data_IF_841101256383
#
_entry.id   IF_841101256383
#
_cell.length_a   1.000
_cell.length_b   1.000
_cell.length_c   1.000
_cell.angle_alpha   90.00
_cell.angle_beta   90.00
_cell.angle_gamma   90.00
#
_symmetry.space_group_name_H-M   'P 1'
#
loop_
_entity.id
_entity.type
_entity.pdbx_description
1 polymer ?
#
# COMPACT_ATOMS: atom_id res chain seq x y z
N UNK A 1 59.37 4.04 -71.12
CA UNK A 1 59.34 4.78 -69.67
C UNK A 1 59.17 6.28 -69.37
N UNK A 2 57.95 6.19 -68.71
CA UNK A 2 57.54 7.57 -68.12
C UNK A 2 56.34 7.69 -69.21
N UNK A 3 55.07 8.19 -68.01
CA UNK A 3 54.97 8.66 -66.80
C UNK A 3 53.36 9.54 -67.55
N UNK A 4 52.60 9.60 -67.22
CA UNK A 4 51.13 9.98 -67.69
C UNK A 4 50.63 11.04 -66.22
N UNK A 5 51.03 12.38 -66.15
CA UNK A 5 50.65 13.25 -65.40
C UNK A 5 48.84 13.64 -65.61
N UNK A 6 48.27 13.57 -65.06
CA UNK A 6 46.74 14.02 -64.89
C UNK A 6 46.09 14.02 -63.41
N UNK A 7 46.03 15.25 -63.11
CA UNK A 7 45.45 16.03 -62.02
C UNK A 7 44.53 15.26 -61.08
N UNK A 8 44.04 15.76 -59.58
CA UNK A 8 43.72 15.45 -58.80
C UNK A 8 41.85 15.80 -58.97
N UNK A 9 40.90 14.94 -58.44
CA UNK A 9 39.79 15.48 -57.99
C UNK A 9 39.32 15.08 -56.72
N UNK A 10 38.67 16.51 -56.72
CA UNK A 10 37.90 17.03 -54.99
C UNK A 10 37.44 15.63 -54.05
N UNK A 11 37.26 15.62 -52.34
CA UNK A 11 36.50 15.10 -51.39
C UNK A 11 34.90 14.81 -51.38
N UNK A 12 34.87 14.36 -50.57
CA UNK A 12 34.71 14.41 -49.16
C UNK A 12 34.65 13.37 -47.84
N UNK A 13 35.30 13.43 -47.09
CA UNK A 13 34.29 13.64 -46.00
C UNK A 13 32.90 12.50 -45.92
N UNK A 14 32.58 11.59 -45.06
CA UNK A 14 31.55 10.78 -44.30
C UNK A 14 31.73 10.03 -42.61
N UNK A 15 32.49 9.73 -41.98
CA UNK A 15 32.35 9.15 -41.02
C UNK A 15 32.25 9.59 -39.60
N UNK A 16 30.44 10.03 -39.38
CA UNK A 16 30.09 9.80 -38.19
C UNK A 16 28.58 9.71 -38.16
N UNK A 17 27.90 9.24 -39.38
CA UNK A 17 26.42 8.78 -38.74
C UNK A 17 25.79 7.86 -39.06
N UNK A 18 26.50 6.20 -38.81
CA UNK A 18 26.37 5.02 -38.15
C UNK A 18 25.98 4.73 -36.40
N UNK A 19 26.69 5.47 -35.62
CA UNK A 19 27.11 5.26 -34.10
C UNK A 19 25.59 5.96 -33.91
N UNK A 20 25.15 7.05 -34.56
CA UNK A 20 23.87 7.28 -33.93
C UNK A 20 22.93 6.46 -33.73
N UNK A 21 22.56 5.99 -35.07
CA UNK A 21 21.17 4.90 -34.92
C UNK A 21 21.21 3.79 -34.29
N UNK A 22 22.39 3.29 -33.98
CA UNK A 22 22.04 2.08 -32.85
C UNK A 22 21.45 2.59 -31.53
N UNK A 23 22.34 4.03 -30.88
CA UNK A 23 21.75 4.21 -29.24
C UNK A 23 20.77 4.51 -29.59
N UNK A 24 19.84 4.91 -30.86
CA UNK A 24 17.91 5.35 -30.56
C UNK A 24 17.37 3.87 -31.13
N UNK A 25 17.47 3.12 -31.41
CA UNK A 25 17.13 1.70 -31.47
C UNK A 25 16.96 1.26 -30.30
N UNK A 26 18.28 1.37 -29.45
CA UNK A 26 18.72 0.56 -28.05
C UNK A 26 17.65 1.22 -27.35
N UNK A 27 17.84 2.48 -27.58
CA UNK A 27 16.78 3.37 -26.25
C UNK A 27 15.07 2.73 -26.38
N UNK A 28 14.78 2.99 -27.90
CA UNK A 28 13.32 2.59 -28.49
C UNK A 28 13.02 1.49 -28.01
N UNK A 29 14.14 0.48 -27.92
CA UNK A 29 14.11 -1.02 -27.42
C UNK A 29 13.75 -1.37 -25.75
N UNK A 30 14.13 -0.11 -24.92
CA UNK A 30 14.18 -0.39 -23.37
C UNK A 30 12.91 0.15 -23.34
N UNK A 31 12.12 1.21 -24.02
CA UNK A 31 11.18 1.92 -23.87
C UNK A 31 9.76 0.99 -24.07
N UNK A 32 10.43 0.01 -24.51
CA UNK A 32 9.22 -0.81 -25.43
C UNK A 32 8.86 -2.28 -24.52
N UNK A 33 9.43 -2.25 -23.07
CA UNK A 33 9.91 -3.37 -22.55
C UNK A 33 9.18 -3.03 -21.13
N UNK A 34 9.17 -1.48 -20.91
CA UNK A 34 8.54 -1.03 -19.91
C UNK A 34 7.07 -0.89 -19.69
N UNK A 35 6.27 -1.92 -19.96
CA UNK A 35 4.82 -2.17 -20.09
C UNK A 35 4.33 -3.24 -19.25
N UNK A 36 3.96 -3.45 -17.99
CA UNK A 36 3.31 -4.33 -18.32
C UNK A 36 2.05 -4.48 -18.23
N UNK A 37 1.60 -5.46 -18.89
CA UNK A 37 0.02 -5.82 -19.49
C UNK A 37 -1.09 -6.33 -18.65
N UNK A 38 -1.60 -5.59 -18.21
CA UNK A 38 -2.99 -5.34 -17.00
C UNK A 38 -3.85 -6.09 -17.79
N UNK A 39 -4.18 -7.53 -17.75
CA UNK A 39 -5.50 -7.84 -17.89
C UNK A 39 -6.02 -7.65 -16.68
N UNK A 40 -6.87 -6.86 -16.45
CA UNK A 40 -7.65 -6.49 -15.54
C UNK A 40 -9.43 -7.31 -15.51
N UNK A 41 -9.14 -8.66 -15.46
CA UNK A 41 -10.64 -8.74 -15.09
C UNK A 41 -11.22 -10.28 -13.73
N UNK A 42 -10.68 -9.62 -13.04
CA UNK A 42 -10.84 -10.18 -11.21
C UNK A 42 -10.81 -9.18 -10.98
N UNK A 43 -12.42 -8.90 -10.17
CA UNK A 43 -13.16 -8.13 -9.12
C UNK A 43 -12.82 -8.90 -8.04
N UNK A 44 -12.07 -8.80 -6.86
CA UNK A 44 -11.99 -9.19 -5.30
C UNK A 44 -12.75 -8.15 -4.24
N UNK A 45 -13.62 -8.94 -3.78
CA UNK A 45 -13.92 -8.24 -2.20
C UNK A 45 -13.52 -8.47 -1.84
N UNK A 46 -12.95 -7.26 -0.83
CA UNK A 46 -12.04 -7.67 0.82
C UNK A 46 -13.04 -6.84 1.88
N UNK A 47 -13.30 -8.17 2.82
CA UNK A 47 -14.52 -7.46 4.19
C UNK A 47 -13.85 -7.50 5.04
N UNK A 48 -13.42 -6.11 6.05
CA UNK A 48 -12.27 -6.49 7.31
C UNK A 48 -13.62 -6.05 8.24
N UNK A 49 -13.91 -6.83 9.57
CA UNK A 49 -14.17 -6.49 10.96
C UNK A 49 -13.69 -6.55 12.00
N UNK A 50 -13.73 -5.57 12.94
CA UNK A 50 -13.55 -5.44 13.78
C UNK A 50 -14.42 -6.43 14.77
N UNK A 51 -14.14 -7.11 15.76
CA UNK A 51 -15.07 -8.11 16.11
C UNK A 51 -15.09 -7.23 17.95
N UNK A 52 -14.75 -6.28 18.16
CA UNK A 52 -15.63 -5.37 18.76
C UNK A 52 -16.55 -5.00 18.16
N UNK A 53 -17.66 -5.27 18.78
CA UNK A 53 -18.82 -4.28 18.44
C UNK A 53 -19.19 -3.24 19.49
N UNK A 54 -19.68 -2.87 18.77
CA UNK A 54 -20.00 -1.26 19.53
C UNK A 54 -20.51 -1.32 20.88
N UNK A 55 -19.37 -0.83 22.13
CA UNK A 55 -19.58 -1.40 22.93
C UNK A 55 -19.89 -0.11 23.76
N UNK A 56 -20.42 -0.45 25.37
CA UNK A 56 -20.75 0.21 26.32
C UNK A 56 -19.61 -0.19 27.15
N UNK A 57 -18.79 0.68 27.99
CA UNK A 57 -17.52 -0.35 28.63
C UNK A 57 -17.66 1.27 30.18
N UNK A 58 -17.05 0.46 31.09
CA UNK A 58 -16.81 1.41 32.42
C UNK A 58 -15.61 1.81 31.97
N UNK A 59 -15.25 3.30 32.53
CA UNK A 59 -13.88 4.15 32.42
C UNK A 59 -12.81 2.94 33.36
N UNK A 60 -11.26 3.08 32.63
CA UNK A 60 -10.51 1.77 33.42
C UNK A 60 -10.19 1.03 33.12
N UNK A 61 -11.77 0.51 32.68
CA UNK A 61 -11.69 -0.88 32.13
C UNK A 61 -11.17 -1.35 30.24
N UNK A 62 -10.28 -2.40 30.49
CA UNK A 62 -9.70 -2.30 29.57
C UNK A 62 -10.73 -3.07 28.41
N UNK A 63 -10.43 -2.48 27.05
CA UNK A 63 -11.47 -3.27 25.82
C UNK A 63 -10.37 -3.60 25.03
N UNK A 64 -10.49 -4.93 24.52
CA UNK A 64 -10.20 -6.12 23.51
C UNK A 64 -10.75 -5.69 22.65
N UNK A 65 -9.89 -5.36 21.56
CA UNK A 65 -10.52 -5.10 19.92
C UNK A 65 -9.84 -6.38 19.22
N UNK A 66 -10.22 -7.05 18.58
CA UNK A 66 -9.80 -7.60 17.63
C UNK A 66 -10.00 -7.62 15.58
N UNK A 67 -9.90 -8.29 15.16
CA UNK A 67 -10.34 -8.49 13.60
C UNK A 67 -10.03 -9.66 13.12
N UNK A 68 -11.26 -9.53 12.17
CA UNK A 68 -11.99 -10.87 11.09
C UNK A 68 -11.55 -10.10 9.80
N UNK A 69 -11.90 -11.31 8.68
CA UNK A 69 -10.98 -10.74 7.15
C UNK A 69 -12.15 -11.93 6.76
N UNK A 70 -12.68 -11.38 5.69
CA UNK A 70 -13.37 -12.66 5.15
C UNK A 70 -12.92 -11.87 3.33
N UNK A 71 -12.80 -13.37 2.53
CA UNK A 71 -12.19 -13.27 1.19
C UNK A 71 -12.50 -13.79 0.27
N UNK A 72 -13.81 -13.39 -0.37
CA UNK A 72 -14.16 -14.07 -1.90
C UNK A 72 -13.52 -14.31 -2.90
N UNK A 73 -12.93 -15.78 -2.75
CA UNK A 73 -12.39 -16.62 -3.50
C UNK A 73 -11.32 -15.76 -4.43
N UNK A 74 -10.16 -15.47 -3.40
CA UNK A 74 -8.58 -15.43 -3.57
C UNK A 74 -7.84 -15.48 -2.90
N UNK A 75 -6.53 -15.47 -2.89
CA UNK A 75 -4.99 -15.55 -3.08
C UNK A 75 -4.98 -14.50 -2.18
N UNK A 76 -5.22 -13.90 -1.50
CA UNK A 76 -4.43 -12.29 -0.37
C UNK A 76 -3.71 -12.89 0.60
N UNK A 77 -2.35 -11.76 0.29
CA UNK A 77 -1.41 -11.90 1.80
C UNK A 77 -1.76 -10.45 2.33
N UNK A 78 -1.52 -10.57 3.28
CA UNK A 78 -1.95 -9.22 4.89
C UNK A 78 -0.19 -9.03 4.97
N UNK A 79 0.49 -7.83 5.10
CA UNK A 79 1.48 -7.54 5.37
C UNK A 79 1.70 -7.19 6.61
N UNK A 80 0.66 -6.35 6.90
CA UNK A 80 0.60 -4.92 7.99
C UNK A 80 -0.88 -4.81 8.44
N UNK A 81 -0.98 -4.55 9.46
CA UNK A 81 -1.96 -4.58 10.54
C UNK A 81 -2.00 -3.13 11.35
N UNK A 82 -2.77 -2.12 10.92
CA UNK A 82 -3.27 -0.93 12.06
C UNK A 82 -4.20 -0.56 12.77
N UNK A 83 -4.19 -0.46 14.16
CA UNK A 83 -5.15 0.44 14.93
C UNK A 83 -4.67 1.93 15.20
N UNK A 84 -5.95 2.60 15.10
CA UNK A 84 -6.27 3.97 16.19
C UNK A 84 -7.35 4.24 16.44
N UNK A 85 -7.14 5.08 17.16
CA UNK A 85 -8.02 5.99 17.71
C UNK A 85 -8.55 7.35 16.85
N UNK A 86 -9.64 7.89 16.16
CA UNK A 86 -9.38 8.51 15.43
C UNK A 86 -10.52 9.66 15.57
N UNK A 87 -10.95 9.45 17.22
CA UNK A 87 -12.29 10.64 18.14
C UNK A 87 -12.11 10.29 18.90
N UNK A 88 -11.41 11.12 20.10
CA UNK A 88 -12.25 10.98 21.35
C UNK A 88 -12.60 12.01 21.74
N UNK A 89 -13.29 12.18 23.05
CA UNK A 89 -13.91 13.54 23.85
C UNK A 89 -12.58 14.30 23.95
N UNK A 90 -12.77 15.96 24.03
CA UNK A 90 -11.81 16.87 24.20
C UNK A 90 -11.03 16.67 25.47
N UNK A 91 -9.69 16.10 25.72
CA UNK A 91 -9.26 16.53 26.51
C UNK A 91 -9.45 15.16 27.44
N UNK A 92 -9.71 13.93 26.47
CA UNK A 92 -9.89 12.72 26.94
C UNK A 92 -8.13 11.85 27.32
N UNK A 93 -7.81 11.33 28.54
CA UNK A 93 -7.08 10.68 28.66
C UNK A 93 -7.54 9.16 28.68
N UNK A 94 -6.43 9.13 27.86
CA UNK A 94 -6.43 6.80 27.43
C UNK A 94 -4.98 6.38 26.90
N UNK A 95 -5.41 5.11 27.46
CA UNK A 95 -3.82 4.51 26.73
C UNK A 95 -4.18 3.13 25.65
N UNK A 96 -3.38 3.39 24.71
CA UNK A 96 -3.72 2.85 23.33
C UNK A 96 -2.75 1.91 23.29
N UNK A 97 -2.81 0.66 23.27
CA UNK A 97 -1.91 -0.20 22.68
C UNK A 97 -2.12 -1.18 21.31
N UNK A 98 -1.26 -1.32 20.34
CA UNK A 98 -1.82 -1.87 18.93
C UNK A 98 -0.56 -2.92 18.88
N UNK A 99 -1.06 -3.95 18.62
CA UNK A 99 -0.65 -5.10 17.87
C UNK A 99 -0.59 -5.65 17.21
N UNK A 100 -1.10 -5.33 15.82
CA UNK A 100 -1.46 -5.56 14.63
C UNK A 100 -2.90 -6.05 14.39
N UNK A 101 -2.77 -7.18 14.66
CA UNK A 101 -4.15 -7.90 14.67
C UNK A 101 -5.47 -7.76 15.94
N UNK A 102 -4.44 -7.41 17.17
CA UNK A 102 -5.53 -7.18 18.17
C UNK A 102 -4.92 -5.83 18.67
N UNK A 103 -5.80 -5.18 19.63
CA UNK A 103 -5.10 -3.51 19.95
C UNK A 103 -6.27 -3.22 21.26
N UNK A 104 -5.79 -2.89 22.44
CA UNK A 104 -6.05 -2.89 23.69
C UNK A 104 -6.23 -1.34 24.01
N UNK A 105 -7.78 -1.06 24.15
CA UNK A 105 -8.04 0.65 24.24
C UNK A 105 -8.56 0.45 26.25
N UNK A 106 -7.62 1.32 26.97
CA UNK A 106 -8.10 1.61 28.43
C UNK A 106 -8.20 2.98 28.75
N UNK A 107 -9.77 3.37 28.48
CA UNK A 107 -10.12 5.08 28.87
C UNK A 107 -10.37 4.43 29.93
N UNK A 108 -9.78 6.28 30.06
CA UNK A 108 -9.87 6.89 31.49
C UNK A 108 -11.09 7.82 31.93
N UNK A 109 -11.15 8.53 30.64
CA UNK A 109 -12.36 9.95 30.27
C UNK A 109 -13.26 9.21 29.85
N UNK A 110 -14.67 9.41 30.05
CA UNK A 110 -16.19 8.61 29.87
C UNK A 110 -16.05 9.85 28.42
N UNK A 111 -17.07 9.27 27.79
CA UNK A 111 -17.50 9.81 26.30
C UNK A 111 -17.09 8.53 25.42
N UNK A 112 -17.37 9.33 24.02
CA UNK A 112 -17.41 8.12 22.66
C UNK A 112 -16.29 8.15 22.20
N UNK A 113 -15.08 7.40 21.80
CA UNK A 113 -14.34 6.83 21.62
C UNK A 113 -14.45 5.95 19.67
N UNK A 114 -13.98 6.81 18.64
CA UNK A 114 -14.09 6.04 17.68
C UNK A 114 -12.72 5.42 17.01
N UNK A 115 -12.57 4.08 16.86
CA UNK A 115 -11.10 2.93 16.53
C UNK A 115 -11.59 3.04 15.45
N UNK A 116 -10.43 3.65 14.59
CA UNK A 116 -9.74 2.60 13.06
C UNK A 116 -9.53 1.74 13.31
N UNK A 117 -9.61 -0.10 12.51
CA UNK A 117 -8.95 -0.75 12.02
C UNK A 117 -8.31 -0.61 10.36
N UNK A 118 -7.58 -0.76 10.07
CA UNK A 118 -6.79 -1.27 8.63
C UNK A 118 -6.08 -2.07 8.39
N UNK A 119 -6.50 -2.80 7.47
CA UNK A 119 -5.91 -4.15 7.11
C UNK A 119 -4.84 -3.58 5.43
N UNK A 120 -3.76 -4.22 5.04
CA UNK A 120 -3.06 -3.80 4.38
C UNK A 120 -2.70 -4.97 3.30
N UNK A 121 -3.61 -5.40 2.15
CA UNK A 121 -3.01 -6.43 1.19
C UNK A 121 -2.61 -6.15 0.15
N UNK A 122 -1.57 -7.53 -0.34
CA UNK A 122 -1.22 -7.54 -1.62
C UNK A 122 -2.08 -8.48 -2.64
N UNK A 123 -2.35 -8.75 -3.38
CA UNK A 123 -2.86 -9.68 -4.51
C UNK A 123 -2.11 -10.38 -5.18
N UNK A 124 -2.04 -11.81 -5.27
CA UNK A 124 -1.38 -12.69 -5.97
C UNK A 124 -0.52 -11.85 -7.43
N UNK A 125 -1.04 -11.12 -7.99
CA UNK A 125 -0.92 -10.43 -9.20
C UNK A 125 0.08 -9.58 -8.95
N UNK A 126 0.43 -8.67 -7.72
CA UNK A 126 1.61 -7.94 -7.18
C UNK A 126 2.84 -8.59 -6.75
N UNK A 127 3.13 -10.05 -6.26
CA UNK A 127 4.18 -10.40 -5.47
C UNK A 127 4.74 -11.08 -6.33
N UNK A 128 4.55 -11.32 -7.47
CA UNK A 128 5.84 -12.00 -8.35
C UNK A 128 6.60 -11.29 -9.13
N UNK A 129 6.59 -10.02 -9.08
CA UNK A 129 7.35 -9.19 -10.26
C UNK A 129 8.64 -7.93 -9.70
N UNK A 130 8.66 -7.48 -8.52
CA UNK A 130 9.02 -6.39 -7.95
C UNK A 130 9.58 -6.30 -6.32
N UNK A 131 10.89 -6.66 -6.50
CA UNK A 131 11.21 -6.12 -4.55
C UNK A 131 11.03 -5.04 -3.99
N UNK A 132 10.03 -4.59 -4.14
CA UNK A 132 9.37 -3.20 -3.65
C UNK A 132 8.35 -3.50 -2.91
N UNK A 133 7.74 -4.40 -2.34
CA UNK A 133 6.59 -4.91 -1.48
C UNK A 133 5.87 -3.27 -0.88
N UNK A 134 4.82 -2.91 -1.36
CA UNK A 134 4.21 -2.04 -0.95
C UNK A 134 2.81 -2.38 -1.39
N UNK A 135 1.81 -2.64 -0.03
CA UNK A 135 0.65 -3.23 -0.28
C UNK A 135 0.15 -2.24 -1.48
N UNK A 136 -0.85 -3.24 -1.88
CA UNK A 136 -1.66 -2.61 -3.31
C UNK A 136 -2.79 -1.88 -2.88
N UNK A 137 -3.89 -2.32 -1.71
CA UNK A 137 -4.33 -1.55 -1.20
C UNK A 137 -4.63 -1.54 0.35
N UNK A 138 -5.40 -1.32 0.72
CA UNK A 138 -6.23 -1.62 2.15
C UNK A 138 -7.80 -1.03 2.32
N UNK A 139 -8.25 -1.90 3.55
CA UNK A 139 -9.58 -1.64 3.86
C UNK A 139 -9.53 -1.45 5.26
N UNK A 140 -10.45 -0.43 5.35
CA UNK A 140 -10.38 0.13 7.03
C UNK A 140 -12.30 0.13 7.60
N UNK A 141 -12.46 -0.22 8.93
CA UNK A 141 -13.38 -0.18 9.83
C UNK A 141 -13.29 0.26 10.45
N UNK A 142 -14.38 1.13 11.66
CA UNK A 142 -14.11 1.61 12.61
C UNK A 142 -15.66 0.85 13.41
N UNK A 143 -15.13 1.15 14.66
CA UNK A 143 -15.71 0.71 15.72
C UNK A 143 -15.96 1.96 17.09
N UNK A 144 -17.20 1.84 17.48
CA UNK A 144 -17.80 2.62 18.90
C UNK A 144 -17.44 2.67 19.46
N UNK A 145 -16.88 2.85 20.97
CA UNK A 145 -16.49 2.70 22.43
C UNK A 145 -17.31 3.59 22.84
N UNK A 146 -18.62 3.67 23.60
CA UNK A 146 -19.08 4.65 24.73
C UNK A 146 -18.38 4.03 25.80
N UNK A 147 -17.86 5.30 26.59
CA UNK A 147 -17.33 4.89 27.84
C UNK A 147 -18.38 5.54 29.41
N UNK A 148 -18.87 4.77 30.05
CA UNK A 148 -19.52 5.48 30.98
C UNK A 148 -19.01 5.64 32.49
N UNK A 149 -18.94 6.34 33.23
CA UNK A 149 -18.26 6.18 34.45
C UNK A 149 -18.51 5.38 35.23
N UNK A 150 -16.89 4.98 35.89
CA UNK A 150 -17.61 3.74 37.18
C UNK A 150 -18.56 4.23 37.86
N UNK A 151 -19.13 3.07 38.51
CA UNK A 151 -19.96 3.36 39.78
C UNK A 151 -19.10 4.04 41.48
N UNK A 152 -19.71 5.42 41.76
CA UNK A 152 -19.41 5.86 42.72
C UNK A 152 -19.50 4.97 44.02
N UNK A 153 -18.41 4.80 44.97
CA UNK A 153 -18.45 3.90 46.02
C UNK A 153 -18.46 4.70 47.18
#
# INVERSE_FOLDING_TARGET
>A
MSWSLLSPSSGPVGASRGRRSLMAVLIAGVLLLSGCYYHADYSYSISVTAVADNQTVISTTPVSLTSEYDFDNVTVYIDDQDWSVTSAPAGAVFTFYDDGRDATLIPTSVGTYVVRYRTWYYTNYDYDYCLCTYATGYRESYITITVIPAPST
#
